data_IF_195008742508
#
_entry.id   IF_195008742508
#
_cell.length_a   1.000
_cell.length_b   1.000
_cell.length_c   1.000
_cell.angle_alpha   90.00
_cell.angle_beta   90.00
_cell.angle_gamma   90.00
#
_symmetry.space_group_name_H-M   'P 1'
#
loop_
_entity.id
_entity.type
_entity.pdbx_description
1 polymer ?
#
# COMPACT_ATOMS: atom_id res chain seq x y z
N UNK A 1 -26.43 0.52 14.25
CA UNK A 1 -25.69 0.52 14.96
C UNK A 1 -24.26 0.47 14.28
N UNK A 2 -23.16 0.84 15.17
CA UNK A 2 -22.32 1.54 14.38
C UNK A 2 -20.93 0.72 14.74
N UNK A 3 -20.39 0.22 13.63
CA UNK A 3 -19.01 -0.63 13.25
C UNK A 3 -18.16 0.20 13.47
N UNK A 4 -17.36 0.29 14.66
CA UNK A 4 -16.10 0.75 14.78
C UNK A 4 -15.04 0.49 13.29
N UNK A 5 -14.70 2.59 13.02
CA UNK A 5 -14.32 2.55 11.89
C UNK A 5 -12.52 2.14 12.50
N UNK A 6 -11.56 1.18 11.72
CA UNK A 6 -10.85 0.69 11.55
C UNK A 6 -9.77 1.86 11.74
N UNK A 7 -8.93 2.17 12.62
CA UNK A 7 -7.58 3.31 12.16
C UNK A 7 -6.38 2.30 11.99
N UNK A 8 -5.64 3.27 10.66
CA UNK A 8 -4.51 2.33 10.49
C UNK A 8 -3.03 2.73 11.28
N UNK A 9 -2.77 2.04 12.16
CA UNK A 9 -1.59 1.69 12.37
C UNK A 9 -0.58 2.40 11.91
N UNK A 10 0.01 3.43 12.23
CA UNK A 10 1.21 4.02 11.49
C UNK A 10 2.41 2.94 12.21
N UNK A 11 3.22 3.25 11.00
CA UNK A 11 4.82 2.01 11.13
C UNK A 11 5.58 2.47 10.28
N UNK A 12 6.72 2.45 10.94
CA UNK A 12 7.83 2.34 10.15
C UNK A 12 8.40 1.56 8.75
N UNK A 13 8.59 1.85 7.46
CA UNK A 13 8.66 1.32 6.56
C UNK A 13 9.61 0.09 6.80
N UNK A 14 10.88 0.29 7.45
CA UNK A 14 11.29 -0.38 7.93
C UNK A 14 11.25 -2.42 8.23
N UNK A 15 9.56 -1.89 9.08
CA UNK A 15 9.21 -2.95 9.91
C UNK A 15 7.86 -3.70 8.74
N UNK A 16 7.89 -3.29 7.77
CA UNK A 16 7.35 -4.25 6.51
C UNK A 16 8.24 -5.37 6.23
N UNK A 17 9.20 -5.56 6.11
CA UNK A 17 9.83 -6.85 5.99
C UNK A 17 9.73 -8.20 7.05
N UNK A 18 8.94 -7.75 8.31
CA UNK A 18 8.23 -8.45 9.54
C UNK A 18 7.14 -8.71 9.32
N UNK A 19 6.59 -8.17 8.24
CA UNK A 19 5.10 -8.40 7.81
C UNK A 19 4.72 -9.74 7.22
N UNK A 20 3.32 -10.64 7.90
CA UNK A 20 3.02 -11.39 6.56
C UNK A 20 1.76 -10.97 5.64
N UNK A 21 1.79 -11.62 4.65
CA UNK A 21 0.66 -10.71 3.89
C UNK A 21 0.03 -12.01 3.50
N UNK A 22 -1.37 -12.34 4.17
CA UNK A 22 -2.40 -13.48 3.86
C UNK A 22 -2.68 -12.98 1.77
N UNK A 23 -2.99 -14.23 1.45
CA UNK A 23 -3.47 -14.02 0.00
C UNK A 23 -4.49 -13.68 -0.54
N UNK A 24 -5.87 -13.63 -0.17
CA UNK A 24 -6.98 -12.84 -0.60
C UNK A 24 -6.37 -11.34 -0.54
N UNK A 25 -7.18 -10.75 -1.52
CA UNK A 25 -7.21 -9.50 -1.70
C UNK A 25 -8.16 -8.78 -1.16
N UNK A 26 -7.86 -7.18 -0.25
CA UNK A 26 -8.78 -6.61 0.37
C UNK A 26 -9.63 -6.18 -0.70
N UNK A 27 -9.52 -5.31 -1.68
CA UNK A 27 -10.77 -4.85 -2.09
C UNK A 27 -11.41 -6.36 -3.40
N UNK A 28 -12.84 -6.37 -3.33
CA UNK A 28 -13.45 -7.37 -3.71
C UNK A 28 -14.33 -6.69 -5.45
N UNK A 29 -13.82 -5.38 -5.48
CA UNK A 29 -14.93 -4.61 -6.10
C UNK A 29 -13.76 -4.23 -7.57
N UNK A 30 -13.82 -4.64 -8.38
CA UNK A 30 -13.30 -4.90 -9.60
C UNK A 30 -12.74 -3.23 -10.16
N UNK A 31 -13.87 -2.64 -9.70
CA UNK A 31 -13.53 -1.13 -9.65
C UNK A 31 -12.42 -0.28 -8.91
N UNK A 32 -12.39 -0.91 -7.66
CA UNK A 32 -11.81 -0.49 -6.93
C UNK A 32 -10.64 -0.99 -6.83
N UNK A 33 -10.00 -1.76 -7.53
CA UNK A 33 -9.19 -2.75 -8.00
C UNK A 33 -8.50 -1.49 -9.05
N UNK A 34 -9.18 -1.36 -10.27
CA UNK A 34 -8.50 -0.28 -10.81
C UNK A 34 -8.04 0.76 -10.67
N UNK A 35 -8.90 1.69 -9.43
CA UNK A 35 -8.63 2.78 -9.07
C UNK A 35 -7.36 2.43 -7.76
N UNK A 36 -7.24 1.96 -7.04
CA UNK A 36 -5.97 1.53 -6.86
C UNK A 36 -4.62 1.02 -7.34
N UNK A 37 -4.82 0.24 -8.57
CA UNK A 37 -3.96 0.70 -9.97
C UNK A 37 -3.49 2.02 -10.42
N UNK A 38 -4.14 2.68 -10.09
CA UNK A 38 -4.18 4.13 -10.99
C UNK A 38 -3.63 5.02 -10.05
N UNK A 39 -3.58 4.44 -8.43
CA UNK A 39 -3.45 5.62 -7.43
C UNK A 39 -1.76 4.63 -7.63
N UNK A 40 -1.45 4.16 -7.69
CA UNK A 40 -0.16 3.43 -7.81
C UNK A 40 0.95 3.80 -9.01
N UNK A 41 -0.01 3.44 -10.15
CA UNK A 41 0.81 3.96 -10.79
C UNK A 41 1.25 5.70 -11.20
N UNK A 42 0.31 6.31 -10.28
CA UNK A 42 0.76 7.83 -10.14
C UNK A 42 1.49 7.80 -9.28
N UNK A 43 1.75 7.01 -8.33
CA UNK A 43 2.89 6.94 -6.99
C UNK A 43 4.08 6.54 -7.81
N UNK A 44 4.16 5.76 -8.70
CA UNK A 44 5.10 5.44 -9.18
C UNK A 44 6.17 6.59 -10.07
N UNK A 45 5.18 7.45 -11.08
CA UNK A 45 5.58 8.52 -11.71
C UNK A 45 5.92 10.04 -10.70
N UNK A 46 5.54 10.07 -9.79
CA UNK A 46 5.38 10.93 -8.95
C UNK A 46 7.08 10.51 -7.79
N UNK A 47 6.84 9.34 -7.51
CA UNK A 47 8.32 9.13 -6.43
C UNK A 47 9.43 9.21 -7.81
N UNK A 48 9.55 8.41 -9.00
CA UNK A 48 10.61 9.11 -9.54
C UNK A 48 11.01 10.11 -10.15
N UNK A 49 10.17 10.68 -10.59
CA UNK A 49 10.31 12.41 -11.18
C UNK A 49 10.39 13.07 -9.55
N UNK A 50 9.83 13.24 -9.19
CA UNK A 50 9.75 14.23 -7.46
C UNK A 50 10.25 13.83 -6.62
N UNK A 51 10.56 12.70 -6.15
CA UNK A 51 10.94 12.11 -4.90
C UNK A 51 9.65 11.79 -3.80
N UNK A 52 8.62 12.06 -4.44
CA UNK A 52 7.27 12.64 -3.41
C UNK A 52 6.76 11.43 -2.45
N UNK A 53 6.62 11.47 -1.42
CA UNK A 53 6.18 10.54 -0.19
C UNK A 53 4.85 10.63 -0.12
N UNK A 54 4.11 8.86 -0.35
CA UNK A 54 2.62 8.81 -0.32
C UNK A 54 2.74 8.28 0.77
N UNK A 55 1.78 8.00 1.36
CA UNK A 55 0.92 7.20 2.60
C UNK A 55 0.13 6.08 1.49
N UNK A 56 0.24 4.80 2.18
CA UNK A 56 0.11 3.60 1.64
C UNK A 56 -1.06 2.92 2.48
N UNK A 57 -1.64 2.55 2.78
CA UNK A 57 -2.73 1.86 3.48
C UNK A 57 -2.69 0.51 3.30
N UNK A 58 -2.61 -0.40 3.82
CA UNK A 58 -2.27 -2.17 3.67
C UNK A 58 -2.86 -2.70 4.92
N UNK A 59 -3.14 -4.09 4.47
CA UNK A 59 -3.46 -4.97 5.55
C UNK A 59 -2.40 -6.16 5.69
N UNK A 60 -1.68 -6.37 6.66
CA UNK A 60 -1.07 -7.49 6.71
C UNK A 60 -2.16 -8.31 7.70
N UNK A 61 -1.31 -9.74 8.26
CA UNK A 61 -2.33 -10.44 8.66
C UNK A 61 -3.06 -9.90 10.17
N UNK A 62 -2.54 -8.97 10.96
CA UNK A 62 -3.14 -8.25 12.14
C UNK A 62 -3.90 -7.32 12.08
N UNK A 63 -4.04 -6.33 10.84
CA UNK A 63 -4.90 -5.57 10.58
C UNK A 63 -4.38 -4.59 9.20
N UNK A 64 -5.19 -3.49 9.54
CA UNK A 64 -4.67 -2.11 8.79
C UNK A 64 -3.77 -1.40 8.92
N UNK A 65 -2.61 -1.08 8.29
CA UNK A 65 -1.03 -0.38 8.77
C UNK A 65 -1.42 0.58 7.47
N UNK A 66 -0.44 1.78 8.26
CA UNK A 66 -0.29 2.81 7.68
C UNK A 66 1.09 3.05 7.27
N UNK A 67 2.10 3.57 5.77
CA UNK A 67 2.97 3.87 5.92
C UNK A 67 3.70 5.20 5.15
N UNK A 68 4.52 5.78 5.63
CA UNK A 68 4.81 7.15 4.39
C UNK A 68 5.55 6.97 4.02
N UNK A 69 6.22 6.98 2.53
CA UNK A 69 7.76 6.66 2.10
C UNK A 69 7.33 7.10 0.31
N UNK A 70 7.94 6.82 -0.47
CA UNK A 70 8.38 7.30 -1.80
C UNK A 70 8.21 5.49 -2.05
N UNK A 71 7.60 5.43 -3.24
CA UNK A 71 7.21 4.47 -4.19
C UNK A 71 8.24 4.13 -4.94
N UNK A 72 9.33 3.09 -5.41
CA UNK A 72 10.39 3.68 -6.71
C UNK A 72 9.79 2.92 -7.88
N UNK A 73 9.43 1.65 -7.71
CA UNK A 73 8.25 0.78 -9.09
C UNK A 73 7.17 -0.05 -8.72
N UNK A 74 6.99 -0.63 -9.54
CA UNK A 74 5.78 -1.65 -9.13
C UNK A 74 6.08 -2.81 -10.38
N UNK A 75 5.88 -4.13 -9.60
CA UNK A 75 5.36 -5.13 -10.61
C UNK A 75 4.25 -5.36 -11.08
N UNK A 76 3.38 -6.58 -11.90
CA UNK A 76 2.31 -6.63 -11.87
C UNK A 76 1.73 -7.45 -10.44
N UNK A 77 2.53 -7.59 -9.47
CA UNK A 77 1.85 -8.56 -8.15
C UNK A 77 2.22 -7.32 -6.83
N UNK A 78 3.37 -6.36 -6.79
CA UNK A 78 3.87 -5.56 -5.87
C UNK A 78 4.44 -4.03 -6.22
N UNK A 79 4.60 -3.39 -5.27
CA UNK A 79 5.25 -1.84 -4.87
C UNK A 79 6.77 -2.53 -4.59
N UNK A 80 7.86 -1.47 -5.00
CA UNK A 80 8.74 -1.55 -4.20
C UNK A 80 9.00 -0.28 -3.68
N UNK A 81 9.16 -0.17 -2.55
CA UNK A 81 9.86 1.13 -1.66
C UNK A 81 11.08 1.75 -1.78
N UNK A 82 11.15 2.88 -1.37
CA UNK A 82 12.57 3.30 -1.64
C UNK A 82 13.40 2.97 -0.46
N UNK A 83 13.09 1.93 0.33
CA UNK A 83 14.10 1.19 1.25
C UNK A 83 14.34 0.16 0.52
N UNK A 84 14.02 -0.40 -0.69
CA UNK A 84 14.00 -2.11 -1.56
C UNK A 84 12.74 -2.69 -0.87
N UNK A 85 12.30 -2.37 -0.33
CA UNK A 85 11.24 -3.49 1.13
C UNK A 85 9.89 -3.52 -0.52
N UNK A 86 9.12 -4.39 -0.10
CA UNK A 86 8.33 -4.83 -1.08
C UNK A 86 6.32 -4.87 -0.40
N UNK A 87 5.77 -3.96 -1.18
CA UNK A 87 4.18 -4.75 -0.48
C UNK A 87 3.57 -5.32 -1.40
N UNK A 88 2.61 -6.74 -1.40
CA UNK A 88 2.46 -6.83 -2.44
C UNK A 88 1.06 -5.96 -2.29
N UNK A 89 0.54 -6.27 -3.90
CA UNK A 89 -1.04 -5.16 -4.27
C UNK A 89 -2.00 -5.77 -4.04
N UNK A 90 -2.22 -6.87 -3.99
CA UNK A 90 -3.46 -7.53 -3.20
C UNK A 90 -3.90 -6.84 -1.97
N UNK A 91 -2.78 -6.77 -1.10
CA UNK A 91 -2.96 -6.46 0.76
C UNK A 91 -3.09 -4.78 0.64
N UNK A 92 -2.84 -3.98 -0.79
CA UNK A 92 -2.91 -2.93 -0.31
C UNK A 92 -4.50 -2.04 -0.67
N UNK A 93 -4.81 -0.86 0.23
CA UNK A 93 -6.37 -1.16 0.49
C UNK A 93 -6.36 0.49 -0.57
N UNK A 94 -5.57 1.49 0.09
CA UNK A 94 -5.20 2.46 -0.69
C UNK A 94 -3.69 3.08 -0.98
N UNK A 95 -3.55 4.54 -1.79
CA UNK A 95 -2.32 4.90 -2.01
C UNK A 95 -2.87 6.34 -1.93
N UNK A 96 -2.63 7.28 -1.00
CA UNK A 96 -2.84 8.37 -0.79
C UNK A 96 -1.64 9.62 -1.08
N UNK A 97 -1.82 10.56 -2.16
CA UNK A 97 -0.71 11.04 -2.53
C UNK A 97 -0.65 12.81 -2.05
#
# INVERSE_FOLDING_TARGET
>A
MNHPIEKPVLIDKEVVSELRFPEPDVLFNPAARTKRQTEIDRAVYLGNTEHTKVRILFHDNAGLKQIETTIWGATDKRIILKSGMVIPIHRIQEVKI
#
